data_IF_869557045704
#
_entry.id   IF_869557045704
#
_cell.length_a   1.000
_cell.length_b   1.000
_cell.length_c   1.000
_cell.angle_alpha   90.00
_cell.angle_beta   90.00
_cell.angle_gamma   90.00
#
_symmetry.space_group_name_H-M   'P 1'
#
loop_
_entity.id
_entity.type
_entity.pdbx_description
1 polymer ?
#
# COMPACT_ATOMS: atom_id res chain seq x y z
N UNK A 1 -21.38 1.40 31.70
CA UNK A 1 -20.73 0.17 30.61
C UNK A 1 -21.21 0.72 29.08
N UNK A 2 -22.26 0.43 28.92
CA UNK A 2 -22.95 0.78 27.41
C UNK A 2 -22.71 1.83 27.20
N UNK A 3 -23.04 2.94 28.41
CA UNK A 3 -23.51 4.41 28.16
C UNK A 3 -22.14 5.09 27.37
N UNK A 4 -20.57 4.58 27.76
CA UNK A 4 -19.84 5.60 27.57
C UNK A 4 -19.16 5.26 26.24
N UNK A 5 -19.67 4.02 25.02
CA UNK A 5 -19.53 4.14 23.71
C UNK A 5 -20.27 4.49 22.97
N UNK A 6 -21.50 4.74 23.18
CA UNK A 6 -22.34 5.61 22.61
C UNK A 6 -22.06 7.21 22.32
N UNK A 7 -21.28 7.64 23.48
CA UNK A 7 -21.36 9.21 23.66
C UNK A 7 -19.91 9.29 22.73
N UNK A 8 -18.91 8.75 22.30
CA UNK A 8 -17.59 8.88 22.13
C UNK A 8 -17.80 8.94 20.24
N UNK A 9 -18.71 8.13 19.78
CA UNK A 9 -18.95 8.05 18.22
C UNK A 9 -20.38 9.27 18.51
N UNK A 10 -20.73 9.95 18.73
CA UNK A 10 -21.58 10.98 18.73
C UNK A 10 -21.10 12.13 18.56
N UNK A 11 -19.72 12.20 19.73
CA UNK A 11 -19.14 13.51 19.34
C UNK A 11 -18.53 13.59 18.10
N UNK A 12 -17.82 12.36 17.64
CA UNK A 12 -16.68 12.81 16.76
C UNK A 12 -17.88 12.80 15.20
N UNK A 13 -18.96 12.57 15.00
CA UNK A 13 -19.96 13.11 13.96
C UNK A 13 -20.01 14.69 14.09
N UNK A 14 -20.38 15.15 15.41
CA UNK A 14 -20.74 16.49 15.41
C UNK A 14 -19.46 17.30 15.07
N UNK A 15 -18.35 17.26 15.42
CA UNK A 15 -16.69 17.88 14.94
C UNK A 15 -16.97 17.94 13.14
N UNK A 16 -17.42 16.87 12.50
CA UNK A 16 -17.26 16.68 10.93
C UNK A 16 -18.10 17.22 10.25
N UNK A 17 -19.23 18.47 11.17
CA UNK A 17 -20.19 18.61 11.08
C UNK A 17 -20.20 20.53 10.32
N UNK A 18 -18.95 21.23 11.26
CA UNK A 18 -18.81 22.96 11.57
C UNK A 18 -17.67 23.16 10.53
N UNK A 19 -17.51 22.27 9.38
CA UNK A 19 -16.49 23.21 8.57
C UNK A 19 -17.38 23.88 6.93
N UNK A 20 -17.72 24.47 6.92
CA UNK A 20 -18.34 25.94 6.63
C UNK A 20 -17.40 25.14 5.35
N UNK A 21 -18.44 25.24 4.47
CA UNK A 21 -18.14 25.32 2.76
C UNK A 21 -16.95 26.25 2.63
N UNK A 22 -15.58 26.59 2.74
CA UNK A 22 -14.47 27.15 2.07
C UNK A 22 -14.68 26.68 1.03
N UNK A 23 -14.83 28.04 -0.18
CA UNK A 23 -14.86 27.58 -1.44
C UNK A 23 -12.90 27.81 -1.44
N UNK A 24 -12.51 27.09 -1.49
CA UNK A 24 -11.42 26.45 -2.09
C UNK A 24 -10.84 26.85 -3.19
N UNK A 25 -10.55 28.54 -3.83
CA UNK A 25 -9.66 28.18 -4.95
C UNK A 25 -9.72 26.96 -5.63
N UNK A 26 -9.47 26.41 -5.68
CA UNK A 26 -8.57 25.05 -6.65
C UNK A 26 -7.33 25.95 -7.16
N UNK A 27 -6.40 25.72 -6.39
CA UNK A 27 -5.10 26.49 -7.02
C UNK A 27 -4.71 25.51 -8.29
N UNK A 28 -5.49 25.88 -8.97
CA UNK A 28 -4.99 24.69 -10.41
C UNK A 28 -3.28 24.40 -10.74
N UNK A 29 -2.53 23.66 -9.87
CA UNK A 29 -0.96 23.18 -10.19
C UNK A 29 -1.06 23.06 -11.82
N UNK A 30 0.14 24.20 -12.56
CA UNK A 30 0.00 23.95 -14.21
C UNK A 30 0.48 22.33 -14.35
N UNK A 31 -0.37 21.73 -15.34
CA UNK A 31 -0.58 20.04 -15.85
C UNK A 31 0.48 20.11 -16.55
N UNK A 32 1.67 18.92 -15.86
CA UNK A 32 3.10 19.05 -16.68
C UNK A 32 2.58 18.44 -17.56
N UNK A 33 2.85 18.59 -19.13
CA UNK A 33 3.02 17.82 -20.21
C UNK A 33 4.11 16.87 -20.20
N UNK A 34 3.99 15.45 -19.98
CA UNK A 34 4.46 14.87 -19.85
C UNK A 34 5.67 14.39 -21.02
N UNK A 35 5.27 15.05 -22.10
CA UNK A 35 5.65 14.46 -23.59
C UNK A 35 6.95 15.98 -23.87
N UNK A 36 6.86 16.41 -23.20
CA UNK A 36 7.83 18.29 -23.65
C UNK A 36 8.68 18.04 -22.37
N UNK A 37 10.18 17.23 -23.14
CA UNK A 37 11.26 17.05 -22.64
C UNK A 37 11.50 17.92 -21.45
N UNK A 38 11.53 19.30 -21.80
CA UNK A 38 12.02 20.41 -20.81
C UNK A 38 11.27 19.95 -19.36
N UNK A 39 10.08 20.20 -19.23
CA UNK A 39 9.01 20.05 -18.64
C UNK A 39 9.89 18.50 -17.82
N UNK A 40 9.73 17.44 -18.23
CA UNK A 40 9.48 16.22 -18.04
C UNK A 40 11.39 16.23 -17.16
N UNK A 41 12.47 17.01 -17.59
CA UNK A 41 13.57 16.98 -17.21
C UNK A 41 13.39 17.95 -15.77
N UNK A 42 12.92 19.08 -15.99
CA UNK A 42 12.60 20.01 -14.92
C UNK A 42 11.96 19.28 -13.25
N UNK A 43 11.19 18.07 -13.80
CA UNK A 43 10.69 17.57 -12.85
C UNK A 43 11.17 16.57 -12.20
N UNK A 44 12.07 15.94 -13.39
CA UNK A 44 12.95 15.06 -12.71
C UNK A 44 14.14 15.49 -11.68
N UNK A 45 14.87 16.72 -12.42
CA UNK A 45 15.53 17.48 -11.03
C UNK A 45 14.82 17.80 -9.71
N UNK A 46 13.40 18.95 -10.04
CA UNK A 46 13.33 18.86 -9.06
C UNK A 46 12.94 17.73 -7.62
N UNK A 47 12.47 16.83 -8.31
CA UNK A 47 12.19 15.42 -7.60
C UNK A 47 13.93 14.98 -6.74
N UNK A 48 14.86 15.17 -7.67
CA UNK A 48 16.39 14.74 -7.08
C UNK A 48 16.93 15.88 -5.70
N UNK A 49 16.30 16.92 -5.99
CA UNK A 49 17.05 17.84 -5.35
C UNK A 49 16.35 18.57 -3.96
N UNK A 50 14.81 18.21 -4.65
CA UNK A 50 13.39 18.20 -3.26
C UNK A 50 12.85 18.01 -2.76
N UNK A 51 13.04 15.98 -2.87
CA UNK A 51 12.77 15.15 -2.89
C UNK A 51 13.68 14.23 -1.95
N UNK A 52 14.81 14.10 -2.53
CA UNK A 52 15.67 13.28 -2.61
C UNK A 52 16.93 14.08 -1.55
N UNK A 53 16.87 15.12 -1.70
CA UNK A 53 18.00 16.16 -1.34
C UNK A 53 19.62 16.04 -2.20
N UNK A 54 19.85 15.28 -3.18
CA UNK A 54 20.59 15.34 -3.65
C UNK A 54 21.02 16.26 -4.71
N UNK A 55 22.25 16.50 -4.85
CA UNK A 55 22.32 17.52 -6.02
C UNK A 55 22.95 17.19 -7.27
N UNK A 56 22.95 17.47 -8.75
CA UNK A 56 23.27 16.52 -10.14
C UNK A 56 24.09 16.12 -9.71
N UNK A 57 25.65 17.07 -9.72
CA UNK A 57 26.72 16.53 -9.59
C UNK A 57 27.30 15.50 -8.64
N UNK A 58 26.52 15.06 -7.41
CA UNK A 58 26.63 13.76 -6.96
C UNK A 58 25.95 12.95 -6.91
N UNK A 59 24.82 12.96 -7.93
CA UNK A 59 24.38 11.93 -8.21
C UNK A 59 24.63 10.55 -8.66
N UNK A 60 23.95 9.41 -8.08
CA UNK A 60 24.43 8.30 -8.51
C UNK A 60 23.25 7.17 -9.15
N UNK A 61 23.38 6.60 -9.88
CA UNK A 61 22.06 5.58 -10.62
C UNK A 61 21.28 5.46 -9.59
N UNK A 62 21.72 5.19 -8.33
CA UNK A 62 20.62 4.94 -8.09
C UNK A 62 19.39 5.74 -7.86
N UNK A 63 20.25 7.44 -7.12
CA UNK A 63 19.33 8.47 -7.45
C UNK A 63 18.93 8.84 -7.99
N UNK A 64 19.27 9.04 -9.58
CA UNK A 64 18.58 9.03 -10.69
C UNK A 64 17.29 8.02 -11.43
N UNK A 65 17.73 6.38 -10.52
CA UNK A 65 16.42 5.71 -10.87
C UNK A 65 15.33 6.29 -9.68
N UNK A 66 15.50 6.55 -8.73
CA UNK A 66 14.21 7.21 -7.64
C UNK A 66 13.71 8.56 -8.17
N UNK A 67 14.85 9.67 -8.66
CA UNK A 67 14.14 10.58 -9.01
C UNK A 67 13.43 10.41 -10.49
N UNK A 68 13.28 9.69 -11.10
CA UNK A 68 12.78 9.06 -12.51
C UNK A 68 11.33 8.56 -11.71
N UNK A 69 11.57 7.58 -11.19
CA UNK A 69 10.78 6.82 -10.61
C UNK A 69 9.65 7.69 -9.80
N UNK A 70 9.72 8.45 -8.98
CA UNK A 70 8.64 9.46 -8.41
C UNK A 70 8.98 10.79 -9.27
N UNK A 71 9.17 11.08 -10.66
CA UNK A 71 8.57 11.53 -11.71
C UNK A 71 7.65 10.69 -12.17
N UNK A 72 7.70 9.69 -12.56
CA UNK A 72 6.70 8.95 -13.14
C UNK A 72 5.15 8.58 -12.17
N UNK A 73 6.13 8.45 -11.08
CA UNK A 73 4.69 8.53 -10.05
C UNK A 73 4.04 9.87 -10.05
N UNK A 74 4.09 10.52 -10.31
CA UNK A 74 3.55 11.95 -10.63
C UNK A 74 2.41 11.92 -11.17
N UNK A 75 2.89 11.50 -12.71
CA UNK A 75 1.73 11.58 -13.87
C UNK A 75 1.07 10.16 -13.20
N UNK A 76 1.37 9.49 -12.89
CA UNK A 76 0.20 8.06 -12.42
C UNK A 76 -0.28 8.85 -11.42
N UNK A 77 -0.21 9.28 -10.50
CA UNK A 77 -1.32 10.25 -9.26
C UNK A 77 -2.22 10.84 -10.11
N UNK A 78 -1.88 11.85 -10.46
CA UNK A 78 -2.52 12.14 -11.62
C UNK A 78 -3.86 11.38 -12.30
N UNK A 79 -3.52 10.69 -13.29
CA UNK A 79 -3.89 9.99 -13.89
C UNK A 79 -4.76 8.88 -12.78
N UNK A 80 -4.58 8.42 -12.13
CA UNK A 80 -5.55 7.63 -10.55
C UNK A 80 -6.70 8.61 -10.23
N UNK A 81 -5.96 9.85 -10.03
CA UNK A 81 -7.67 11.10 -9.31
C UNK A 81 -8.07 10.83 -10.63
N UNK A 82 -7.93 11.19 -12.13
CA UNK A 82 -9.19 11.62 -13.14
C UNK A 82 -9.78 10.38 -13.31
N UNK A 83 -9.09 9.00 -12.89
CA UNK A 83 -9.38 7.68 -13.67
C UNK A 83 -10.91 7.58 -12.46
N UNK A 84 -10.22 7.54 -11.02
CA UNK A 84 -11.30 7.24 -10.06
C UNK A 84 -12.27 8.60 -10.12
N UNK A 85 -12.12 9.83 -10.37
CA UNK A 85 -13.25 10.82 -10.70
C UNK A 85 -14.54 10.28 -11.83
N UNK A 86 -14.25 9.71 -13.43
CA UNK A 86 -14.65 9.50 -13.79
C UNK A 86 -14.99 8.07 -13.73
N UNK A 87 -14.33 7.55 -13.31
CA UNK A 87 -15.32 5.82 -12.81
C UNK A 87 -16.72 5.97 -12.04
N UNK A 88 -16.34 7.46 -10.67
CA UNK A 88 -17.60 7.32 -10.30
C UNK A 88 -18.73 7.85 -10.96
N UNK A 89 -18.25 8.87 -11.85
CA UNK A 89 -19.15 9.67 -12.33
C UNK A 89 -20.31 8.27 -13.09
N UNK A 90 -19.35 7.79 -14.06
CA UNK A 90 -19.99 6.44 -14.49
C UNK A 90 -20.72 5.52 -13.96
N UNK A 91 -20.71 5.29 -12.40
CA UNK A 91 -21.00 4.41 -11.38
C UNK A 91 -20.61 3.17 -12.32
N UNK A 92 -19.18 2.88 -12.65
CA UNK A 92 -18.73 1.62 -13.26
C UNK A 92 -18.87 0.93 -12.07
N UNK A 93 -19.05 -0.76 -12.40
CA UNK A 93 -18.90 -1.67 -11.35
C UNK A 93 -17.45 -2.07 -10.93
N UNK A 94 -17.32 -2.11 -9.90
CA UNK A 94 -15.79 -2.18 -9.50
C UNK A 94 -14.98 -3.78 -8.88
N UNK A 95 -14.02 -3.83 -9.04
CA UNK A 95 -13.23 -5.21 -9.13
C UNK A 95 -12.47 -5.03 -7.98
N UNK A 96 -12.67 -5.85 -6.80
CA UNK A 96 -11.54 -6.49 -6.21
C UNK A 96 -10.86 -7.34 -5.97
N UNK A 97 -9.65 -7.18 -6.44
CA UNK A 97 -9.19 -8.38 -6.92
C UNK A 97 -7.94 -8.58 -5.25
N UNK A 98 -7.78 -9.73 -4.46
CA UNK A 98 -7.40 -9.97 -3.50
C UNK A 98 -6.50 -11.12 -3.40
N UNK A 99 -5.20 -10.84 -3.20
CA UNK A 99 -3.90 -12.25 -3.37
C UNK A 99 -3.48 -11.72 -2.29
N UNK A 100 -2.67 -12.94 -1.58
CA UNK A 100 -1.85 -12.86 -0.88
C UNK A 100 -0.30 -12.75 -1.65
N UNK A 101 -0.04 -12.85 -2.90
CA UNK A 101 1.26 -12.22 -3.81
C UNK A 101 0.87 -11.76 -4.78
N UNK A 102 1.87 -10.63 -5.01
CA UNK A 102 2.06 -10.12 -6.34
C UNK A 102 3.18 -9.81 -6.89
N UNK A 103 3.38 -10.88 -8.08
CA UNK A 103 5.00 -10.89 -8.41
C UNK A 103 5.09 -9.77 -9.76
N UNK A 104 5.29 -8.78 -8.60
CA UNK A 104 5.74 -7.08 -10.04
C UNK A 104 6.53 -7.82 -10.85
N UNK A 105 7.90 -7.76 -10.63
CA UNK A 105 8.95 -7.63 -10.95
C UNK A 105 9.42 -6.01 -10.94
N UNK A 106 10.27 -5.85 -12.06
CA UNK A 106 10.55 -3.87 -12.26
C UNK A 106 9.80 -3.78 -12.66
N UNK A 107 9.76 -2.41 -11.87
CA UNK A 107 8.40 -1.16 -12.93
C UNK A 107 8.52 0.16 -13.63
N UNK A 108 9.67 0.50 -13.51
CA UNK A 108 9.79 1.30 -14.03
C UNK A 108 9.98 1.52 -15.66
N UNK A 109 10.85 0.62 -16.17
CA UNK A 109 10.41 0.22 -17.67
C UNK A 109 9.07 -0.19 -18.14
N UNK A 110 7.98 -0.94 -17.36
CA UNK A 110 6.95 -1.19 -17.17
C UNK A 110 6.00 -0.16 -17.45
N UNK A 111 6.70 0.98 -16.55
CA UNK A 111 5.62 2.17 -16.50
C UNK A 111 5.79 3.50 -17.55
N UNK A 112 7.34 2.68 -17.97
CA UNK A 112 7.80 4.36 -19.35
C UNK A 112 6.86 3.53 -20.66
N UNK A 113 7.05 2.22 -20.79
CA UNK A 113 6.45 1.79 -22.04
C UNK A 113 5.10 2.03 -21.79
N UNK A 114 3.91 1.52 -20.47
CA UNK A 114 2.99 1.84 -20.43
C UNK A 114 2.29 3.30 -20.62
N UNK A 115 2.81 3.97 -20.18
CA UNK A 115 2.46 5.45 -20.68
C UNK A 115 3.02 6.52 -21.95
N UNK A 116 4.33 5.47 -22.64
CA UNK A 116 4.77 6.40 -23.81
C UNK A 116 5.23 6.97 -23.46
N UNK A 117 6.29 7.06 -22.99
CA UNK A 117 7.17 8.12 -22.15
C UNK A 117 9.07 7.54 -22.08
N UNK A 118 9.08 6.27 -22.77
CA UNK A 118 10.54 5.46 -22.96
C UNK A 118 11.41 5.99 -23.17
N UNK A 119 11.02 6.63 -24.74
CA UNK A 119 12.22 7.58 -25.46
C UNK A 119 12.45 8.90 -24.95
N UNK A 120 11.38 9.61 -24.15
CA UNK A 120 11.51 11.22 -23.49
C UNK A 120 12.22 10.83 -22.58
N UNK A 121 11.83 9.93 -21.82
CA UNK A 121 12.78 9.60 -20.95
C UNK A 121 14.58 9.63 -20.78
N UNK A 122 14.55 8.58 -21.97
CA UNK A 122 16.22 8.37 -22.21
C UNK A 122 16.68 9.74 -23.00
N UNK A 123 15.67 10.28 -23.17
CA UNK A 123 16.50 11.86 -24.16
C UNK A 123 17.02 12.70 -22.44
N UNK A 124 15.78 12.57 -21.43
CA UNK A 124 16.43 13.44 -20.32
C UNK A 124 17.18 12.70 -19.58
N UNK A 125 16.82 12.08 -19.69
CA UNK A 125 18.38 10.97 -18.30
C UNK A 125 19.92 11.25 -19.16
N UNK A 126 19.77 10.95 -20.72
CA UNK A 126 21.18 11.35 -20.98
C UNK A 126 21.66 12.60 -21.24
N UNK A 127 20.64 13.63 -21.10
CA UNK A 127 20.79 15.16 -20.93
C UNK A 127 21.56 15.12 -19.53
N UNK A 128 21.04 14.42 -18.52
CA UNK A 128 21.58 14.69 -17.10
C UNK A 128 22.90 13.95 -16.87
N UNK A 129 23.72 13.52 -17.96
CA UNK A 129 25.06 12.74 -18.04
C UNK A 129 24.71 11.56 -17.77
N UNK A 130 23.69 10.57 -17.85
CA UNK A 130 23.53 9.05 -17.70
C UNK A 130 22.74 8.06 -18.21
N UNK A 131 22.75 6.82 -18.40
CA UNK A 131 22.20 5.80 -19.37
C UNK A 131 21.10 5.45 -18.67
N UNK A 132 20.27 5.62 -19.70
CA UNK A 132 19.14 4.60 -18.79
C UNK A 132 18.77 3.38 -18.53
N UNK A 133 19.36 2.90 -19.33
CA UNK A 133 20.08 1.11 -19.19
C UNK A 133 20.28 1.04 -18.27
N UNK A 134 22.05 1.61 -17.52
CA UNK A 134 22.41 1.27 -16.37
C UNK A 134 21.47 2.25 -14.85
N UNK A 135 20.35 2.86 -15.32
CA UNK A 135 19.36 3.39 -14.37
C UNK A 135 18.37 2.35 -14.18
N UNK A 136 17.44 1.36 -15.04
CA UNK A 136 16.71 0.75 -15.01
C UNK A 136 17.88 -0.89 -14.44
N UNK A 137 18.43 -0.84 -14.40
CA UNK A 137 19.42 -2.19 -14.07
C UNK A 137 19.87 -1.64 -12.48
N UNK A 138 19.35 -1.09 -11.51
CA UNK A 138 19.05 -0.25 -10.80
C UNK A 138 18.17 -0.62 -9.74
N UNK A 139 16.99 -0.90 -10.18
CA UNK A 139 15.82 -1.38 -9.58
C UNK A 139 15.86 -2.86 -9.11
N UNK A 140 15.68 -2.96 -7.81
CA UNK A 140 15.06 -4.17 -7.37
C UNK A 140 13.94 -4.92 -7.63
N UNK A 141 13.91 -5.90 -8.12
CA UNK A 141 12.85 -7.06 -8.54
C UNK A 141 11.55 -6.77 -6.87
N UNK A 142 10.77 -6.17 -7.22
CA UNK A 142 9.31 -6.19 -6.18
C UNK A 142 9.14 -7.52 -5.29
N UNK A 143 9.61 -8.06 -4.33
CA UNK A 143 9.78 -9.46 -4.09
C UNK A 143 7.94 -9.88 -3.11
N UNK A 144 7.23 -9.26 -3.68
CA UNK A 144 5.99 -9.37 -2.88
C UNK A 144 5.22 -11.08 -3.54
N UNK A 145 5.90 -11.61 -3.99
CA UNK A 145 5.09 -12.95 -4.68
C UNK A 145 6.23 -13.83 -5.11
N UNK A 146 5.92 -15.40 -5.27
CA UNK A 146 6.41 -16.21 -5.86
C UNK A 146 6.15 -16.81 -6.70
N UNK A 147 5.85 -17.03 -8.26
CA UNK A 147 5.55 -18.49 -9.38
C UNK A 147 4.32 -18.13 -9.93
N UNK A 148 3.46 -18.58 -10.48
CA UNK A 148 2.25 -18.71 -11.03
C UNK A 148 1.30 -17.87 -10.27
N UNK A 149 0.76 -17.73 -9.20
CA UNK A 149 -0.23 -17.13 -8.56
C UNK A 149 0.25 -15.91 -8.47
N UNK A 150 1.64 -15.44 -8.22
CA UNK A 150 1.56 -14.41 -8.02
C UNK A 150 1.74 -13.15 -9.65
N UNK A 151 2.47 -13.89 -10.14
CA UNK A 151 1.87 -13.60 -12.03
C UNK A 151 1.06 -13.16 -12.23
N UNK A 152 0.54 -14.32 -12.22
CA UNK A 152 -1.25 -14.42 -12.56
C UNK A 152 -2.05 -12.95 -11.87
N UNK A 153 -1.75 -12.70 -10.43
CA UNK A 153 -2.40 -11.45 -9.80
C UNK A 153 -1.68 -10.30 -10.75
N UNK A 154 -0.43 -10.24 -10.82
CA UNK A 154 0.51 -8.75 -11.43
C UNK A 154 -0.28 -8.57 -12.70
N UNK A 155 -0.62 -9.88 -13.42
CA UNK A 155 -0.91 -9.87 -14.76
C UNK A 155 -2.56 -9.36 -14.84
N UNK A 156 -3.39 -9.51 -13.97
CA UNK A 156 -4.74 -9.50 -14.32
C UNK A 156 -4.94 -7.87 -13.98
N UNK A 157 -4.13 -7.32 -12.46
CA UNK A 157 -4.24 -5.76 -12.06
C UNK A 157 -3.79 -4.98 -13.82
N UNK A 158 -2.71 -5.45 -14.09
CA UNK A 158 -2.37 -4.80 -15.52
C UNK A 158 -3.06 -4.52 -16.21
N UNK A 159 -3.44 -5.50 -16.74
CA UNK A 159 -4.36 -5.61 -18.02
C UNK A 159 -6.22 -5.23 -17.31
N UNK A 160 -6.76 -5.46 -16.61
CA UNK A 160 -7.72 -4.88 -15.75
C UNK A 160 -7.33 -2.90 -16.01
N UNK A 161 -6.62 -2.15 -15.79
CA UNK A 161 -6.10 -1.59 -16.03
C UNK A 161 -6.03 -0.86 -18.00
N UNK A 162 -5.37 -1.68 -18.42
CA UNK A 162 -5.06 -1.13 -20.21
C UNK A 162 -6.54 -1.63 -20.38
N UNK A 163 -7.61 -1.96 -20.08
CA UNK A 163 -9.02 -2.36 -20.37
C UNK A 163 -9.69 -1.33 -19.84
N UNK A 164 -9.29 -0.20 -18.77
CA UNK A 164 -10.57 0.38 -18.33
C UNK A 164 -11.72 0.26 -17.33
N UNK A 165 -11.05 -0.73 -17.20
CA UNK A 165 -12.29 -2.11 -15.86
C UNK A 165 -11.44 -0.97 -14.59
N UNK A 166 -12.41 -0.80 -13.58
CA UNK A 166 -12.38 0.30 -12.40
C UNK A 166 -11.87 -1.58 -11.25
N UNK A 167 -10.98 -0.97 -11.10
CA UNK A 167 -10.34 -2.20 -10.12
C UNK A 167 -9.44 -1.53 -9.38
N UNK A 168 -9.39 -2.62 -8.10
CA UNK A 168 -8.16 -2.61 -7.15
C UNK A 168 -7.75 -3.59 -6.50
N UNK A 169 -6.18 -4.30 -6.60
CA UNK A 169 -5.67 -4.93 -6.17
C UNK A 169 -5.43 -4.73 -4.83
N UNK A 170 -5.63 -5.55 -3.83
CA UNK A 170 -5.39 -5.80 -2.54
C UNK A 170 -4.70 -6.99 -1.69
N UNK A 171 -3.55 -6.45 -1.03
CA UNK A 171 -2.09 -7.64 -0.84
C UNK A 171 -1.62 -7.01 0.49
N UNK A 172 -1.00 -8.02 0.87
CA UNK A 172 -0.09 -7.77 2.36
C UNK A 172 1.42 -6.61 2.02
N UNK A 173 2.15 -5.73 2.11
CA UNK A 173 3.37 -5.34 1.92
C UNK A 173 4.55 -6.13 2.98
N UNK A 174 5.00 -6.87 2.24
CA UNK A 174 5.73 -7.84 2.83
C UNK A 174 7.38 -7.18 2.77
N UNK A 175 7.80 -6.68 4.68
CA UNK A 175 9.13 -6.66 4.47
C UNK A 175 10.49 -7.38 3.56
N UNK A 176 10.07 -8.53 4.01
CA UNK A 176 10.93 -9.43 2.99
C UNK A 176 10.10 -10.27 2.22
N UNK A 177 10.73 -10.09 1.04
CA UNK A 177 10.00 -10.98 -0.09
C UNK A 177 10.80 -12.44 -0.09
N UNK A 178 10.69 -13.22 -0.94
CA UNK A 178 11.48 -14.55 -1.18
C UNK A 178 13.07 -14.52 -0.85
N UNK A 179 13.62 -15.52 -0.43
CA UNK A 179 15.01 -15.39 -0.44
C UNK A 179 15.94 -15.23 -1.69
N UNK A 180 16.73 -14.57 -1.22
CA UNK A 180 18.36 -13.72 -2.46
C UNK A 180 18.63 -15.18 -2.61
N UNK A 181 19.17 -15.82 -3.52
CA UNK A 181 19.94 -16.83 -3.43
C UNK A 181 21.82 -16.58 -4.23
N UNK A 182 22.91 -17.13 -3.33
CA UNK A 182 23.83 -16.83 -3.76
C UNK A 182 24.39 -17.91 -3.49
N UNK A 183 25.61 -18.09 -4.28
CA UNK A 183 26.74 -19.33 -3.99
C UNK A 183 28.17 -19.06 -3.01
N UNK A 184 28.07 -19.69 -1.75
CA UNK A 184 29.09 -19.64 -0.87
C UNK A 184 29.84 -21.17 -0.93
N UNK A 185 31.06 -21.19 -0.99
CA UNK A 185 31.97 -22.77 -1.19
C UNK A 185 31.48 -23.92 -1.71
N UNK A 186 30.99 -23.22 -3.10
CA UNK A 186 29.95 -24.36 -4.27
C UNK A 186 28.52 -24.63 -3.96
N UNK A 187 28.18 -24.35 -2.67
CA UNK A 187 26.62 -24.66 -2.15
C UNK A 187 25.73 -23.29 -2.65
N UNK A 188 24.66 -23.73 -2.64
CA UNK A 188 23.26 -22.44 -3.04
C UNK A 188 23.48 -22.33 -1.18
N UNK A 189 23.44 -20.64 -1.10
CA UNK A 189 22.78 -20.25 0.08
C UNK A 189 21.90 -19.24 0.05
N UNK A 190 20.78 -19.22 0.88
CA UNK A 190 19.36 -18.29 1.05
C UNK A 190 20.07 -17.09 1.76
N UNK A 191 19.59 -16.05 1.25
CA UNK A 191 19.70 -14.91 2.09
C UNK A 191 18.55 -14.33 2.19
N UNK A 192 17.85 -13.24 3.35
CA UNK A 192 16.44 -12.73 3.19
C UNK A 192 16.68 -11.67 2.08
N UNK A 193 15.44 -11.71 1.42
CA UNK A 193 15.97 -10.70 -0.02
C UNK A 193 14.92 -9.10 0.75
N UNK A 194 15.75 -8.35 1.04
CA UNK A 194 15.08 -6.86 1.63
C UNK A 194 15.52 -6.27 0.58
N UNK A 195 14.03 -5.99 -0.27
CA UNK A 195 14.08 -5.11 -1.67
C UNK A 195 14.10 -3.87 -1.27
N UNK A 196 13.88 -3.20 0.17
CA UNK A 196 13.76 -2.39 0.29
C UNK A 196 12.58 -1.71 0.64
N UNK A 197 11.67 -2.37 0.83
CA UNK A 197 9.98 -2.17 0.94
C UNK A 197 9.96 -0.69 1.50
N UNK A 198 10.75 -0.63 2.44
CA UNK A 198 10.57 0.92 3.17
C UNK A 198 10.88 2.22 2.66
N UNK A 199 11.63 1.78 1.27
CA UNK A 199 11.73 3.24 0.44
C UNK A 199 11.34 3.16 -0.98
N UNK A 200 10.59 2.28 -0.95
CA UNK A 200 9.95 1.87 -2.61
C UNK A 200 9.59 3.38 -2.65
N UNK A 201 10.58 3.64 -4.46
CA UNK A 201 9.79 5.19 -4.86
C UNK A 201 8.43 5.24 -5.28
N UNK A 202 7.93 3.74 -5.85
CA UNK A 202 6.57 3.59 -6.30
C UNK A 202 5.11 3.32 -5.00
N UNK A 203 5.70 3.43 -3.96
CA UNK A 203 4.67 3.09 -2.60
C UNK A 203 4.38 4.57 -2.17
N UNK A 204 3.21 4.53 -1.79
CA UNK A 204 2.58 6.24 -1.33
C UNK A 204 1.62 5.10 0.01
N UNK A 205 2.11 5.59 1.09
CA UNK A 205 1.69 5.43 2.46
C UNK A 205 0.34 6.43 2.87
N UNK A 206 -0.94 5.89 3.73
CA UNK A 206 -1.94 6.63 3.90
C UNK A 206 -2.24 6.38 5.57
N UNK A 207 -1.51 7.05 5.99
CA UNK A 207 -1.71 7.10 7.40
C UNK A 207 -3.23 7.32 7.97
N UNK A 208 -3.60 8.35 7.37
CA UNK A 208 -4.82 9.14 7.56
C UNK A 208 -6.19 7.80 7.57
N UNK A 209 -5.85 6.83 6.06
CA UNK A 209 -6.68 5.53 5.97
C UNK A 209 -6.39 4.11 6.94
N UNK A 210 -5.18 4.21 7.99
CA UNK A 210 -5.10 3.22 9.18
C UNK A 210 -6.21 2.82 9.30
N UNK A 211 -6.09 1.54 9.36
CA UNK A 211 -7.61 0.28 9.97
C UNK A 211 -6.80 -0.39 10.98
N UNK A 212 -8.12 -0.31 12.22
CA UNK A 212 -8.22 -1.34 13.22
C UNK A 212 -8.68 -3.05 13.09
N UNK A 213 -7.98 -3.51 13.06
CA UNK A 213 -8.23 -4.87 12.89
C UNK A 213 -8.34 -5.30 14.43
N UNK A 214 -9.22 -6.19 14.94
CA UNK A 214 -9.23 -6.93 16.57
C UNK A 214 -8.88 -8.34 15.96
N UNK A 215 -7.98 -8.94 16.94
CA UNK A 215 -7.43 -10.21 16.38
C UNK A 215 -7.30 -11.04 17.38
N UNK A 216 -7.65 -12.24 18.08
CA UNK A 216 -7.39 -12.93 18.34
C UNK A 216 -8.43 -13.10 19.62
N UNK A 217 -8.62 -13.42 21.13
CA UNK A 217 -9.58 -13.30 21.89
C UNK A 217 -10.69 -14.60 22.08
N UNK A 218 -11.76 -14.45 22.82
CA UNK A 218 -12.74 -15.20 22.83
C UNK A 218 -13.71 -14.96 23.04
N UNK A 219 -14.93 -16.33 22.88
CA UNK A 219 -16.54 -15.48 22.31
C UNK A 219 -16.82 -15.31 23.96
N UNK A 220 -17.50 -14.94 24.90
CA UNK A 220 -18.41 -15.50 25.67
C UNK A 220 -19.65 -15.37 24.91
N UNK A 221 -20.17 -16.27 25.67
CA UNK A 221 -21.93 -17.12 25.45
C UNK A 221 -22.57 -15.65 26.67
N UNK A 222 -23.47 -15.12 25.94
CA UNK A 222 -24.33 -14.54 26.87
C UNK A 222 -25.92 -14.65 26.11
N UNK A 223 -26.71 -14.15 27.18
CA UNK A 223 -27.89 -13.87 26.29
C UNK A 223 -28.56 -12.18 26.49
N UNK A 224 -29.49 -11.72 26.27
CA UNK A 224 -29.53 -10.53 26.08
C UNK A 224 -30.72 -10.05 27.08
N UNK A 225 -31.41 -8.78 27.44
CA UNK A 225 -32.65 -8.71 28.11
C UNK A 225 -33.59 -9.58 27.80
N UNK A 226 -33.68 -9.93 26.76
CA UNK A 226 -34.67 -10.78 26.06
C UNK A 226 -34.99 -12.29 26.37
N UNK A 227 -33.50 -12.79 26.70
CA UNK A 227 -33.34 -14.30 26.89
C UNK A 227 -32.24 -14.69 24.89
N UNK A 228 -32.32 -13.61 24.40
CA UNK A 228 -31.79 -14.14 23.00
C UNK A 228 -30.50 -14.39 23.18
N UNK A 229 -29.83 -15.51 22.71
CA UNK A 229 -28.12 -15.80 22.59
C UNK A 229 -27.41 -14.33 21.83
N UNK A 230 -26.99 -14.04 22.66
CA UNK A 230 -26.01 -12.56 22.31
C UNK A 230 -24.44 -12.79 22.75
N UNK A 231 -23.77 -13.49 21.64
CA UNK A 231 -22.40 -13.51 22.00
C UNK A 231 -21.39 -12.64 21.88
N UNK A 232 -20.46 -12.53 23.11
CA UNK A 232 -19.64 -11.19 22.80
C UNK A 232 -18.08 -11.39 22.73
N UNK A 233 -17.58 -10.79 21.50
CA UNK A 233 -16.38 -11.14 21.57
C UNK A 233 -15.18 -10.22 22.39
N UNK A 234 -14.37 -11.08 23.46
CA UNK A 234 -13.60 -10.20 24.33
C UNK A 234 -12.88 -10.58 24.23
N UNK A 235 -11.24 -9.92 25.05
CA UNK A 235 -10.30 -9.83 25.14
C UNK A 235 -9.48 -10.01 23.63
N UNK A 236 -10.23 -9.40 22.52
CA UNK A 236 -9.18 -9.13 21.33
C UNK A 236 -8.09 -8.12 21.63
N UNK A 237 -6.75 -7.97 20.58
CA UNK A 237 -5.68 -6.95 20.47
C UNK A 237 -5.87 -6.26 19.50
N UNK A 238 -6.01 -4.88 19.20
CA UNK A 238 -5.87 -4.67 17.98
C UNK A 238 -4.38 -4.15 17.47
N UNK A 239 -4.48 -4.96 16.10
CA UNK A 239 -3.56 -4.40 15.19
C UNK A 239 -4.06 -3.34 14.01
N UNK A 240 -3.09 -2.64 13.78
CA UNK A 240 -3.05 -1.76 12.51
C UNK A 240 -2.29 -2.00 11.54
N UNK A 241 -3.53 -2.01 10.13
CA UNK A 241 -3.34 -1.75 8.71
C UNK A 241 -2.99 -0.66 8.04
N UNK A 242 -2.02 -0.58 8.03
CA UNK A 242 -1.44 0.64 7.14
C UNK A 242 -1.43 0.31 5.54
N UNK A 243 -2.09 1.55 4.92
CA UNK A 243 -2.36 0.92 3.53
C UNK A 243 -1.21 1.98 2.96
N UNK A 244 -0.87 1.38 1.85
CA UNK A 244 0.45 1.62 0.86
C UNK A 244 -0.22 1.20 -0.39
N UNK A 245 0.07 2.47 -1.62
CA UNK A 245 -0.67 2.55 -2.83
C UNK A 245 0.10 2.43 -3.88
N UNK A 246 0.27 1.31 -4.64
CA UNK A 246 0.89 1.30 -5.38
C UNK A 246 0.40 1.50 -7.13
N UNK A 247 0.49 2.14 -8.08
CA UNK A 247 -0.08 3.14 -9.04
C UNK A 247 0.18 1.80 -10.03
N UNK A 248 -1.38 1.61 -10.79
CA UNK A 248 -0.85 0.68 -12.37
C UNK A 248 -1.43 1.20 -13.23
N UNK A 249 -0.64 1.56 -14.13
CA UNK A 249 -0.93 2.37 -15.16
C UNK A 249 -1.29 1.33 -16.54
N UNK A 250 -2.59 1.78 -17.21
CA UNK A 250 -2.74 0.63 -18.76
C UNK A 250 -2.03 1.26 -19.40
N UNK A 251 -1.32 0.07 -20.86
CA UNK A 251 -0.73 0.44 -21.83
C UNK A 251 -1.47 1.26 -22.35
N UNK A 252 -0.84 2.72 -22.71
CA UNK A 252 -0.87 3.66 -23.91
C UNK A 252 -1.97 4.13 -23.44
N UNK A 253 -2.78 4.15 -22.05
CA UNK A 253 -4.19 4.87 -22.01
C UNK A 253 -4.04 5.63 -20.32
N UNK A 254 -4.46 6.27 -20.48
CA UNK A 254 -4.59 7.48 -19.17
C UNK A 254 -5.51 6.88 -17.80
N UNK A 255 -5.83 5.50 -18.25
CA UNK A 255 -6.36 4.86 -17.06
C UNK A 255 -5.46 4.31 -15.93
N UNK A 256 -5.69 4.32 -14.44
CA UNK A 256 -4.92 4.17 -13.47
C UNK A 256 -5.74 3.28 -12.57
N UNK A 257 -5.67 2.32 -12.14
CA UNK A 257 -5.70 1.80 -11.35
C UNK A 257 -4.67 1.63 -9.93
N UNK A 258 -5.04 0.70 -9.01
CA UNK A 258 -4.14 1.24 -7.83
C UNK A 258 -4.06 -1.06 -7.12
N UNK A 259 -2.83 -0.90 -6.86
CA UNK A 259 -2.63 -2.45 -6.03
C UNK A 259 -2.50 -1.51 -4.57
N UNK A 260 -3.37 -2.02 -3.61
CA UNK A 260 -2.97 -1.69 -2.22
C UNK A 260 -2.72 -2.21 -1.49
N UNK A 261 -1.36 -2.36 -1.01
CA UNK A 261 -0.77 -3.08 0.31
C UNK A 261 -0.71 -2.67 1.33
N UNK A 262 -1.02 -3.78 2.83
CA UNK A 262 -1.16 -3.29 3.68
C UNK A 262 0.14 -3.71 4.73
N UNK A 263 0.63 -2.85 5.40
CA UNK A 263 1.50 -3.43 6.76
C UNK A 263 1.11 -3.64 7.77
N UNK A 264 1.18 -4.75 8.65
CA UNK A 264 0.83 -4.66 9.65
C UNK A 264 1.63 -4.37 11.40
N UNK A 265 0.69 -2.74 12.05
CA UNK A 265 1.82 -2.36 12.96
C UNK A 265 1.05 -2.99 14.36
N UNK A 266 1.82 -2.82 15.48
CA UNK A 266 0.99 -3.20 16.92
C UNK A 266 0.16 -1.19 16.83
N UNK A 267 -1.03 -1.51 17.88
CA UNK A 267 -1.37 -0.34 18.06
C UNK A 267 -0.42 0.33 19.03
N UNK A 268 -0.48 1.55 19.26
CA UNK A 268 0.59 2.77 19.77
C UNK A 268 -0.49 2.52 21.11
N UNK A 269 -1.11 1.45 21.41
CA UNK A 269 -1.07 1.01 23.31
C UNK A 269 0.47 0.05 23.31
N UNK A 270 1.22 0.82 22.43
CA UNK A 270 2.73 0.31 23.47
C UNK A 270 2.31 0.36 24.66
N UNK A 271 2.32 -0.48 25.81
CA UNK A 271 1.70 -0.32 26.82
C UNK A 271 2.83 0.28 27.66
N UNK A 272 2.63 1.42 27.91
CA UNK A 272 3.31 2.28 28.20
C UNK A 272 3.39 2.08 30.32
N UNK A 273 2.53 1.41 30.31
CA UNK A 273 2.05 0.70 31.73
C UNK A 273 2.68 -0.55 31.74
N UNK A 274 2.60 -1.30 31.20
CA UNK A 274 3.71 -2.36 30.88
C UNK A 274 5.09 -2.37 30.86
N UNK A 275 5.33 -1.60 29.98
CA UNK A 275 6.86 -1.06 30.06
C UNK A 275 6.83 0.03 31.15
N UNK A 276 6.28 0.77 32.02
CA UNK A 276 6.79 1.10 33.15
C UNK A 276 6.48 -0.25 34.42
N UNK A 277 6.30 -0.78 34.16
CA UNK A 277 6.35 -1.39 35.22
C UNK A 277 7.70 -2.78 34.93
N UNK A 278 8.69 -2.25 34.07
CA UNK A 278 9.59 -3.13 33.49
C UNK A 278 9.90 -4.31 33.17
N UNK A 279 8.39 -4.48 32.86
CA UNK A 279 8.67 -5.90 32.00
C UNK A 279 8.69 -5.59 30.31
N UNK A 280 9.44 -5.06 29.63
CA UNK A 280 10.47 -4.69 28.12
C UNK A 280 10.37 -5.80 27.58
N UNK A 281 10.19 -7.22 27.97
CA UNK A 281 10.71 -8.25 26.59
C UNK A 281 8.98 -8.44 26.61
N UNK A 282 7.81 -8.72 27.56
CA UNK A 282 6.16 -9.10 26.96
C UNK A 282 6.11 -7.29 25.86
N UNK A 283 6.44 -6.45 26.47
CA UNK A 283 5.99 -4.78 25.45
C UNK A 283 6.70 -4.77 24.39
N UNK A 284 8.16 -5.73 23.95
CA UNK A 284 8.80 -5.97 22.56
C UNK A 284 8.27 -7.06 21.96
N UNK A 285 7.60 -8.13 22.76
CA UNK A 285 7.28 -9.28 22.29
C UNK A 285 6.01 -8.97 21.80
N UNK A 286 4.76 -7.97 22.23
CA UNK A 286 3.48 -8.12 21.68
C UNK A 286 3.60 -7.42 20.49
N UNK A 287 4.96 -6.26 20.07
CA UNK A 287 5.08 -5.56 19.11
C UNK A 287 5.51 -6.56 18.05
N UNK A 288 6.78 -6.91 18.20
CA UNK A 288 7.00 -7.98 17.09
C UNK A 288 6.13 -9.21 16.71
N UNK A 289 4.59 -9.66 17.51
CA UNK A 289 3.92 -10.46 16.70
C UNK A 289 2.86 -9.57 15.90
N UNK A 290 2.35 -8.57 16.22
CA UNK A 290 1.98 -8.02 15.12
C UNK A 290 2.50 -7.59 13.71
N UNK A 291 3.75 -7.38 14.09
CA UNK A 291 4.62 -6.92 12.77
C UNK A 291 4.82 -8.01 11.84
N UNK A 292 5.41 -9.38 12.47
CA UNK A 292 5.46 -10.26 11.85
C UNK A 292 4.44 -10.74 10.93
N UNK A 293 3.50 -10.26 10.98
CA UNK A 293 2.28 -10.57 9.96
C UNK A 293 2.76 -9.95 8.47
N UNK A 294 3.32 -8.75 8.59
CA UNK A 294 3.75 -8.25 7.50
C UNK A 294 4.91 -8.48 7.19
N UNK A 295 5.73 -9.14 7.64
CA UNK A 295 7.03 -9.66 7.89
C UNK A 295 8.06 -10.58 6.22
N UNK A 296 7.18 -11.48 6.17
CA UNK A 296 7.68 -12.77 5.35
C UNK A 296 6.45 -13.43 5.04
N UNK A 297 6.69 -13.88 3.44
CA UNK A 297 5.19 -13.94 2.30
C UNK A 297 4.77 -15.58 2.90
N UNK A 298 6.05 -16.77 2.87
CA UNK A 298 6.10 -18.10 3.64
C UNK A 298 6.40 -18.35 4.72
N UNK A 299 5.79 -18.25 6.04
CA UNK A 299 6.45 -18.78 7.03
C UNK A 299 6.16 -20.27 6.63
N UNK A 300 6.94 -20.51 7.74
CA UNK A 300 6.93 -22.64 7.83
C UNK A 300 6.16 -23.19 7.88
N UNK A 301 5.61 -23.91 6.82
CA UNK A 301 4.09 -24.54 7.53
C UNK A 301 4.40 -26.19 7.79
N UNK A 302 5.96 -26.17 8.54
CA UNK A 302 6.20 -27.76 8.96
C UNK A 302 6.11 -27.17 10.70
N UNK A 303 5.66 -26.33 11.39
CA UNK A 303 5.36 -25.98 12.20
C UNK A 303 4.13 -25.60 12.68
N UNK A 304 3.60 -25.58 13.80
CA UNK A 304 1.94 -25.00 14.03
C UNK A 304 2.75 -23.53 13.68
N UNK A 305 3.09 -22.99 14.78
CA UNK A 305 3.35 -21.14 14.88
C UNK A 305 3.00 -20.53 13.25
N UNK A 306 3.59 -21.31 12.33
CA UNK A 306 3.87 -20.78 10.81
C UNK A 306 2.12 -21.04 10.30
N UNK A 307 1.89 -22.00 10.37
CA UNK A 307 0.16 -21.93 9.82
C UNK A 307 -0.91 -21.13 10.74
N UNK A 308 -0.49 -21.04 11.56
CA UNK A 308 -1.24 -19.61 12.84
C UNK A 308 -0.98 -18.32 12.20
N UNK A 309 0.65 -17.99 12.10
CA UNK A 309 0.91 -16.95 11.01
C UNK A 309 -0.29 -16.62 9.59
N UNK A 310 0.30 -18.15 9.08
CA UNK A 310 -0.31 -17.83 8.18
C UNK A 310 -1.69 -17.34 7.81
N UNK A 311 -2.54 -18.20 8.74
CA UNK A 311 -4.30 -17.99 8.64
C UNK A 311 -4.60 -16.62 9.49
N UNK A 312 -3.68 -16.19 10.43
CA UNK A 312 -3.49 -14.59 10.67
C UNK A 312 -3.25 -13.75 9.47
N UNK A 313 -2.00 -13.99 8.80
CA UNK A 313 -1.90 -13.06 7.40
C UNK A 313 -3.50 -13.12 6.21
N UNK A 314 -3.71 -13.90 6.42
CA UNK A 314 -5.19 -14.24 5.34
C UNK A 314 -6.19 -13.29 6.27
N UNK A 315 -6.36 -13.74 6.86
CA UNK A 315 -7.41 -12.62 8.26
C UNK A 315 -7.37 -11.31 8.19
N UNK A 316 -6.23 -10.90 8.01
CA UNK A 316 -5.51 -9.38 8.15
C UNK A 316 -5.95 -8.80 6.52
N UNK A 317 -5.71 -9.85 5.79
CA UNK A 317 -5.95 -9.23 4.16
C UNK A 317 -7.00 -8.87 4.03
N UNK A 318 -7.68 -9.96 4.30
CA UNK A 318 -9.43 -9.79 4.38
C UNK A 318 -9.83 -8.46 5.05
N UNK A 319 -9.65 -8.70 6.47
CA UNK A 319 -10.09 -7.36 6.70
C UNK A 319 -10.14 -6.24 7.05
N UNK A 320 -8.76 -6.11 6.49
CA UNK A 320 -8.19 -4.56 5.93
C UNK A 320 -9.22 -4.27 4.63
N UNK A 321 -9.07 -5.30 3.79
CA UNK A 321 -9.71 -5.00 2.47
C UNK A 321 -11.35 -4.62 2.50
N UNK A 322 -12.14 -5.75 3.31
CA UNK A 322 -13.06 -5.34 3.69
C UNK A 322 -13.93 -3.41 3.98
N UNK A 323 -12.82 -3.58 5.40
CA UNK A 323 -12.90 -2.43 5.73
C UNK A 323 -12.80 -0.99 4.93
N UNK A 324 -11.61 -1.21 3.97
CA UNK A 324 -11.55 -0.47 2.78
C UNK A 324 -12.84 -0.29 1.86
N UNK A 325 -13.46 -1.18 1.47
CA UNK A 325 -14.65 -1.39 0.45
C UNK A 325 -16.15 -0.36 1.55
N UNK A 326 -15.89 -0.93 2.42
CA UNK A 326 -17.01 -0.34 3.46
C UNK A 326 -16.61 1.18 3.48
N UNK A 327 -15.32 1.55 3.82
CA UNK A 327 -15.66 2.90 3.76
C UNK A 327 -15.49 3.90 2.41
N UNK A 328 -15.15 3.48 1.19
CA UNK A 328 -15.36 3.52 -0.13
C UNK A 328 -17.54 3.65 -0.25
N UNK A 329 -17.34 2.60 0.40
CA UNK A 329 -18.88 2.72 -0.03
C UNK A 329 -19.73 3.73 0.70
N UNK A 330 -19.24 3.58 1.62
CA UNK A 330 -20.03 4.47 2.39
C UNK A 330 -20.43 6.51 2.70
N UNK A 331 -18.93 6.53 1.86
CA UNK A 331 -18.54 8.03 1.47
C UNK A 331 -18.80 7.91 -0.01
N UNK A 332 -19.30 7.32 -0.84
CA UNK A 332 -20.46 7.09 -1.93
C UNK A 332 -21.49 7.47 -1.82
N UNK A 333 -22.33 6.80 -0.66
CA UNK A 333 -23.39 6.46 -0.28
C UNK A 333 -23.67 7.48 0.74
N UNK A 334 -23.77 8.22 1.41
CA UNK A 334 -23.67 9.06 2.21
C UNK A 334 -24.60 9.13 2.79
N UNK A 335 -25.67 8.59 2.24
CA UNK A 335 -26.64 8.26 2.84
C UNK A 335 -27.16 7.56 3.75
N UNK A 336 -26.37 6.53 3.49
CA UNK A 336 -26.89 5.38 4.30
C UNK A 336 -25.57 4.65 5.23
N UNK A 337 -25.07 6.16 5.23
CA UNK A 337 -23.98 5.68 6.58
C UNK A 337 -24.62 5.67 8.08
N UNK A 338 -25.69 5.88 7.88
CA UNK A 338 -26.03 5.84 9.08
C UNK A 338 -26.70 4.19 9.86
N UNK A 339 -26.26 3.81 9.18
CA UNK A 339 -26.64 2.29 9.40
C UNK A 339 -26.07 1.48 9.80
N UNK A 340 -25.00 1.63 9.69
CA UNK A 340 -23.92 0.58 10.13
C UNK A 340 -23.52 0.22 11.29
#
# INVERSE_FOLDING_TARGET
VQNIFVYTWKTMIYLHGAFAETETSEVSMPVINPQDIKALRALVEQKLKYTLCVSLNKATNGDIFNAVALAIRHFQQDHFLTSQARQREERKKRVYYLSMEFLLGQSLRNNLVNMNLLDEMRLVVNDLGFDLELILDEEPDAALGNGGLGRLAACFIDSMATLDIAASGHGIKYEYGLFRQSFQNDQQVEHPDDWHSMHSPWLVEHHAQQILIPLGGYIEHSEDIDGNYNPMWLGWKTIIGIPHDYFVSGYRETSTNTLRLYSAVASDSFNIHIFNRGDYIKAVSEKIASENISKILYPSDEVLTGKELRLTQEYFLVACTLRDIFRDYAEVNXXXXXXX
#
